data_IF_381742930391
#
_entry.id   IF_381742930391
#
_cell.length_a   1.000
_cell.length_b   1.000
_cell.length_c   1.000
_cell.angle_alpha   90.00
_cell.angle_beta   90.00
_cell.angle_gamma   90.00
#
_symmetry.space_group_name_H-M   'P 1'
#
loop_
_entity.id
_entity.type
_entity.pdbx_description
1 polymer ?
#
# COMPACT_ATOMS: atom_id res chain seq x y z
N UNK A 1 -62.82 -35.59 -17.82
CA UNK A 1 -62.90 -34.22 -18.00
C UNK A 1 -62.75 -33.92 -16.35
N UNK A 2 -62.76 -34.66 -15.18
CA UNK A 2 -62.27 -34.11 -13.93
C UNK A 2 -60.76 -33.98 -13.72
N UNK A 3 -59.98 -34.12 -14.30
CA UNK A 3 -58.13 -34.30 -14.08
C UNK A 3 -57.93 -33.16 -14.54
N UNK A 4 -58.97 -32.24 -15.76
CA UNK A 4 -58.38 -30.57 -16.11
C UNK A 4 -58.65 -30.01 -15.17
N UNK A 5 -59.46 -29.73 -14.42
CA UNK A 5 -59.92 -28.74 -13.29
C UNK A 5 -58.81 -28.78 -12.47
N UNK A 6 -58.49 -29.81 -11.49
CA UNK A 6 -57.70 -29.78 -10.73
C UNK A 6 -55.97 -29.30 -11.57
N UNK A 7 -55.90 -29.16 -12.38
CA UNK A 7 -54.78 -28.82 -12.92
C UNK A 7 -54.61 -26.90 -12.42
N UNK A 8 -55.80 -26.65 -13.24
CA UNK A 8 -56.09 -25.12 -13.60
C UNK A 8 -56.15 -24.40 -12.15
N UNK A 9 -56.65 -25.23 -10.98
CA UNK A 9 -56.49 -24.51 -9.37
C UNK A 9 -54.68 -24.32 -9.02
N UNK A 10 -54.18 -25.89 -9.60
CA UNK A 10 -52.46 -25.51 -9.34
C UNK A 10 -51.73 -24.83 -10.01
N UNK A 11 -52.38 -24.35 -10.70
CA UNK A 11 -51.60 -23.13 -11.14
C UNK A 11 -52.10 -21.73 -11.81
N UNK A 12 -53.41 -21.24 -10.71
CA UNK A 12 -53.41 -20.25 -9.89
C UNK A 12 -53.36 -20.03 -8.39
N UNK A 13 -52.97 -20.87 -7.76
CA UNK A 13 -51.77 -21.19 -6.87
C UNK A 13 -50.47 -20.62 -6.42
N UNK A 14 -49.78 -20.62 -7.71
CA UNK A 14 -48.51 -20.09 -7.18
C UNK A 14 -48.09 -18.66 -7.02
N UNK A 15 -48.45 -18.94 -5.78
CA UNK A 15 -48.67 -17.32 -4.88
C UNK A 15 -47.16 -16.51 -5.27
N UNK A 16 -47.67 -15.36 -5.76
CA UNK A 16 -46.55 -14.45 -6.12
C UNK A 16 -45.55 -13.96 -4.62
N UNK A 17 -44.64 -14.87 -4.21
CA UNK A 17 -44.06 -14.16 -3.14
C UNK A 17 -43.89 -12.93 -3.27
N UNK A 18 -44.52 -11.85 -3.08
CA UNK A 18 -44.37 -10.45 -2.62
C UNK A 18 -43.57 -10.40 -1.63
N UNK A 19 -41.89 -10.73 -1.86
CA UNK A 19 -40.69 -9.97 -1.22
C UNK A 19 -41.16 -8.99 -1.30
N UNK A 20 -41.42 -8.75 0.22
CA UNK A 20 -40.81 -6.79 0.87
C UNK A 20 -39.70 -6.85 0.52
N UNK A 21 -39.85 -5.79 -0.83
CA UNK A 21 -38.10 -5.21 -1.24
C UNK A 21 -38.07 -4.24 -0.11
N UNK A 22 -36.83 -4.44 0.41
CA UNK A 22 -36.60 -2.96 1.37
C UNK A 22 -35.69 -1.72 0.77
N UNK A 23 -36.10 -0.77 1.38
CA UNK A 23 -35.53 0.58 0.43
C UNK A 23 -34.24 0.14 0.09
N UNK A 24 -33.18 -0.84 1.03
CA UNK A 24 -32.11 -1.04 0.88
C UNK A 24 -31.83 -2.02 -0.49
N UNK A 25 -32.48 -2.55 -0.65
CA UNK A 25 -32.74 -4.07 -1.60
C UNK A 25 -32.43 -2.85 -3.24
N UNK A 26 -33.69 -2.14 -3.01
CA UNK A 26 -34.43 -1.23 -4.25
C UNK A 26 -32.94 -0.08 -4.29
N UNK A 27 -32.18 -0.03 -3.56
CA UNK A 27 -30.85 0.53 -3.83
C UNK A 27 -29.61 -0.04 -4.42
N UNK A 28 -29.81 -1.31 -3.63
CA UNK A 28 -28.30 -1.71 -4.34
C UNK A 28 -28.92 -2.15 -5.81
N UNK A 29 -30.13 -2.98 -6.20
CA UNK A 29 -30.48 -3.03 -7.20
C UNK A 29 -30.25 -1.99 -8.40
N UNK A 30 -30.66 -0.79 -7.51
CA UNK A 30 -29.76 0.08 -8.75
C UNK A 30 -28.25 0.95 -9.27
N UNK A 31 -27.90 0.09 -7.51
CA UNK A 31 -26.51 0.39 -7.89
C UNK A 31 -25.67 -0.01 -9.17
N UNK A 32 -25.74 -1.24 -9.69
CA UNK A 32 -25.02 -1.70 -11.00
C UNK A 32 -25.69 -0.35 -12.11
N UNK A 33 -26.95 -0.20 -11.97
CA UNK A 33 -27.34 1.14 -13.22
C UNK A 33 -26.77 1.88 -13.03
N UNK A 34 -26.59 2.91 -11.88
CA UNK A 34 -26.11 4.57 -11.49
C UNK A 34 -24.15 3.88 -11.91
N UNK A 35 -23.59 3.16 -11.47
CA UNK A 35 -22.55 2.50 -11.50
C UNK A 35 -22.07 2.96 -13.21
N UNK A 36 -22.94 1.90 -13.94
CA UNK A 36 -22.50 1.76 -15.19
C UNK A 36 -22.87 3.35 -15.92
N UNK A 37 -24.18 3.99 -15.73
CA UNK A 37 -24.44 5.45 -16.13
C UNK A 37 -23.11 6.11 -15.73
N UNK A 38 -22.66 6.10 -14.63
CA UNK A 38 -21.61 6.96 -14.14
C UNK A 38 -20.25 6.96 -14.84
N UNK A 39 -20.02 5.31 -15.48
CA UNK A 39 -18.92 5.01 -16.00
C UNK A 39 -19.15 5.83 -17.53
N UNK A 40 -20.38 5.62 -18.42
CA UNK A 40 -20.38 6.53 -19.42
C UNK A 40 -20.26 7.82 -19.17
N UNK A 41 -20.84 8.68 -18.47
CA UNK A 41 -20.66 9.88 -17.93
C UNK A 41 -19.64 10.65 -17.49
N UNK A 42 -18.87 9.89 -16.24
CA UNK A 42 -17.91 9.80 -16.16
C UNK A 42 -16.18 9.56 -16.88
N UNK A 43 -15.89 9.52 -18.12
CA UNK A 43 -15.03 8.62 -18.63
C UNK A 43 -13.82 8.40 -17.60
N UNK A 44 -12.54 7.65 -17.92
CA UNK A 44 -11.53 7.25 -17.19
C UNK A 44 -11.06 8.73 -17.59
N UNK A 45 -9.93 9.58 -16.72
CA UNK A 45 -9.41 11.18 -16.82
C UNK A 45 -8.37 10.33 -17.79
N UNK A 46 -8.03 11.05 -19.05
CA UNK A 46 -7.65 11.14 -20.18
C UNK A 46 -6.01 11.76 -19.89
N UNK A 47 -5.97 12.34 -19.14
CA UNK A 47 -4.38 13.20 -18.69
C UNK A 47 -4.76 12.87 -17.22
N UNK A 48 -3.45 13.16 -16.50
CA UNK A 48 -3.29 13.64 -15.11
C UNK A 48 -3.49 15.06 -14.97
N UNK A 49 -3.30 15.01 -13.50
CA UNK A 49 -3.66 16.78 -13.27
C UNK A 49 -2.56 17.63 -13.72
N UNK A 50 -3.48 18.87 -14.47
CA UNK A 50 -2.95 20.00 -15.07
C UNK A 50 -2.34 21.45 -14.03
N UNK A 51 -1.57 21.38 -14.67
CA UNK A 51 -0.37 22.80 -13.97
C UNK A 51 -0.96 23.95 -13.09
N UNK A 52 -2.39 24.01 -13.60
CA UNK A 52 -3.30 24.75 -13.03
C UNK A 52 -4.49 23.79 -11.43
N UNK A 53 -4.43 22.42 -11.45
CA UNK A 53 -4.73 21.44 -10.33
C UNK A 53 -3.54 21.12 -9.83
N UNK A 54 -2.14 21.40 -10.18
CA UNK A 54 -0.78 21.02 -9.53
C UNK A 54 -0.76 21.90 -8.51
N UNK A 55 -1.05 22.44 -7.57
CA UNK A 55 -0.46 23.25 -6.42
C UNK A 55 0.75 22.64 -5.90
N UNK A 56 2.14 23.51 -6.32
CA UNK A 56 3.20 22.89 -5.85
C UNK A 56 3.46 23.35 -4.18
N UNK A 57 2.83 23.69 -3.60
CA UNK A 57 2.64 24.54 -2.66
C UNK A 57 1.41 23.63 -1.30
N UNK A 58 0.90 22.71 -2.42
CA UNK A 58 -0.49 22.21 -1.37
C UNK A 58 0.61 20.54 -0.45
N UNK A 59 0.21 21.59 0.96
CA UNK A 59 0.42 20.91 1.93
C UNK A 59 0.07 19.45 1.70
N UNK A 60 1.04 18.61 1.44
CA UNK A 60 1.11 17.06 1.57
C UNK A 60 0.21 16.76 3.04
N UNK A 61 -0.97 15.68 2.77
CA UNK A 61 -2.10 15.69 3.61
C UNK A 61 -1.73 15.07 4.72
N UNK A 62 -0.85 15.17 5.30
CA UNK A 62 -0.13 14.74 6.44
C UNK A 62 0.22 13.41 6.23
N UNK A 63 -0.02 12.72 4.79
CA UNK A 63 0.67 11.36 4.53
C UNK A 63 2.06 11.37 4.20
N UNK A 64 2.84 12.47 3.87
CA UNK A 64 4.23 12.04 3.99
C UNK A 64 4.72 12.64 4.78
N UNK A 65 5.70 12.10 5.12
CA UNK A 65 6.99 12.62 6.00
C UNK A 65 8.34 12.35 5.47
N UNK A 66 9.20 12.41 6.55
CA UNK A 66 11.13 12.25 6.27
C UNK A 66 11.16 10.69 6.86
N UNK A 67 12.48 10.06 6.54
CA UNK A 67 12.81 9.12 7.39
C UNK A 67 13.66 9.37 8.20
N UNK A 68 13.26 9.22 9.43
CA UNK A 68 14.14 9.67 10.93
C UNK A 68 14.52 8.77 11.59
N UNK A 69 16.23 7.97 11.91
CA UNK A 69 16.80 6.99 12.62
C UNK A 69 15.84 7.24 14.09
N UNK A 70 14.79 6.34 14.52
CA UNK A 70 14.49 5.61 16.05
C UNK A 70 15.06 5.08 16.81
N UNK A 71 16.07 4.59 16.06
CA UNK A 71 17.41 3.46 17.10
C UNK A 71 18.57 4.59 16.94
N UNK A 72 19.81 4.55 17.71
CA UNK A 72 21.18 4.63 17.82
C UNK A 72 21.89 2.80 17.59
N UNK A 73 21.28 1.92 17.52
CA UNK A 73 22.05 0.84 17.49
C UNK A 73 21.85 0.20 16.43
N UNK A 74 22.55 -0.13 15.43
CA UNK A 74 22.19 -0.63 14.61
C UNK A 74 21.76 -2.66 15.23
N UNK A 75 20.86 -3.18 14.27
CA UNK A 75 20.22 -4.31 14.05
C UNK A 75 20.58 -5.06 12.53
N UNK A 76 20.83 -6.38 13.01
CA UNK A 76 20.82 -7.30 11.66
C UNK A 76 19.71 -7.42 10.53
N UNK A 77 19.73 -7.08 9.26
CA UNK A 77 18.65 -7.14 8.83
C UNK A 77 17.78 -8.44 8.76
N UNK A 78 18.15 -9.26 9.07
CA UNK A 78 18.02 -10.68 8.78
C UNK A 78 16.52 -10.89 10.27
N UNK A 79 17.15 -9.93 11.33
CA UNK A 79 16.02 -9.56 12.33
C UNK A 79 14.98 -8.13 12.77
N UNK A 80 14.94 -7.73 11.30
CA UNK A 80 14.43 -6.20 11.45
C UNK A 80 13.22 -6.27 11.78
N UNK A 81 12.58 -7.58 11.53
CA UNK A 81 10.92 -7.58 12.04
C UNK A 81 9.89 -6.84 11.40
N UNK A 82 9.17 -5.62 12.07
CA UNK A 82 8.80 -4.53 11.43
C UNK A 82 9.12 -3.64 10.52
N UNK A 83 10.64 -3.66 10.99
CA UNK A 83 11.37 -2.99 9.61
C UNK A 83 11.90 -3.60 8.55
N UNK A 84 11.48 -4.53 7.95
CA UNK A 84 11.61 -5.07 7.37
C UNK A 84 11.81 -4.35 5.58
N UNK A 85 11.76 -3.26 5.69
CA UNK A 85 11.91 -2.38 4.51
C UNK A 85 13.82 -1.98 4.47
N UNK A 86 14.51 -2.84 3.39
CA UNK A 86 15.73 -1.77 3.25
C UNK A 86 15.59 -0.81 2.82
N UNK A 87 16.22 0.39 3.44
CA UNK A 87 16.75 1.52 2.63
C UNK A 87 17.89 2.13 2.62
N UNK A 88 18.27 2.72 1.74
CA UNK A 88 19.96 2.89 1.23
C UNK A 88 20.40 3.89 2.91
N UNK A 89 21.50 3.51 3.05
CA UNK A 89 22.59 4.51 3.97
C UNK A 89 21.91 5.82 3.94
N UNK A 90 21.79 6.87 2.77
CA UNK A 90 21.54 7.81 2.64
C UNK A 90 19.92 8.23 2.74
N UNK A 91 18.94 7.43 2.73
CA UNK A 91 17.35 7.34 2.15
C UNK A 91 17.14 8.42 4.13
N UNK A 92 18.19 8.59 4.77
CA UNK A 92 17.55 9.61 6.28
C UNK A 92 17.24 10.99 5.46
N UNK A 93 16.16 11.59 6.21
CA UNK A 93 15.97 12.99 5.67
C UNK A 93 15.17 12.91 4.11
N UNK A 94 15.31 11.97 3.60
CA UNK A 94 14.35 11.38 2.43
C UNK A 94 12.86 11.55 2.76
N UNK A 95 12.14 11.71 1.86
CA UNK A 95 10.73 11.66 1.40
C UNK A 95 10.43 10.28 1.50
N UNK A 96 9.09 10.24 2.41
CA UNK A 96 8.43 9.00 2.28
C UNK A 96 7.00 8.92 3.19
N UNK A 97 6.63 7.91 3.03
CA UNK A 97 5.14 8.01 3.55
C UNK A 97 4.77 7.72 5.21
N UNK A 98 4.04 8.49 5.66
CA UNK A 98 4.03 8.59 7.32
C UNK A 98 3.92 7.39 8.05
N UNK A 99 4.24 7.41 9.08
CA UNK A 99 4.14 5.70 9.43
C UNK A 99 4.60 4.41 8.84
N UNK A 100 4.97 4.52 7.67
CA UNK A 100 5.89 3.36 7.44
C UNK A 100 7.45 3.19 8.20
N UNK A 101 7.89 1.95 8.66
CA UNK A 101 8.84 1.57 9.00
C UNK A 101 9.68 0.96 7.91
N UNK A 102 11.27 1.42 8.75
CA UNK A 102 12.58 0.90 7.42
C UNK A 102 13.61 0.51 8.14
N UNK A 103 14.43 0.14 7.66
CA UNK A 103 15.69 -0.05 8.50
C UNK A 103 17.13 0.70 7.01
N UNK A 104 17.65 1.18 7.41
CA UNK A 104 18.73 2.01 7.21
C UNK A 104 19.74 1.60 6.91
N UNK A 105 20.29 0.86 5.77
CA UNK A 105 21.60 -0.27 6.01
C UNK A 105 22.70 0.96 6.27
N UNK A 106 23.36 0.07 7.04
CA UNK A 106 25.08 0.51 7.38
C UNK A 106 25.68 0.43 6.66
N UNK A 107 26.73 1.37 6.30
CA UNK A 107 28.14 1.12 5.46
C UNK A 107 29.43 0.69 6.39
N UNK A 108 29.98 -0.65 5.99
CA UNK A 108 31.15 -1.41 6.55
C UNK A 108 32.29 -0.57 6.00
N UNK A 109 33.12 -1.02 6.05
CA UNK A 109 35.10 -0.80 6.17
C UNK A 109 35.47 -2.21 6.15
N UNK A 110 35.94 -2.18 4.83
CA UNK A 110 36.72 -4.02 4.54
C UNK A 110 38.15 -3.79 5.46
N UNK A 111 38.40 -4.75 6.03
CA UNK A 111 39.70 -4.54 6.53
C UNK A 111 39.95 -5.76 6.47
N UNK A 112 41.74 -6.16 5.33
CA UNK A 112 41.99 -7.15 5.12
C UNK A 112 43.09 -7.03 6.08
N UNK A 113 43.51 -8.27 6.37
CA UNK A 113 44.51 -8.90 7.55
C UNK A 113 45.54 -9.74 6.19
N UNK A 114 46.18 -8.82 6.24
CA UNK A 114 48.02 -9.44 6.07
C UNK A 114 48.61 -10.82 6.80
N UNK A 115 48.94 -11.73 5.64
CA UNK A 115 49.85 -12.29 6.38
C UNK A 115 50.80 -12.48 7.23
N UNK A 116 51.53 -11.11 7.42
CA UNK A 116 52.43 -10.18 7.94
C UNK A 116 51.85 -10.02 9.91
N UNK A 117 50.71 -10.49 9.97
CA UNK A 117 50.20 -9.99 11.09
C UNK A 117 49.47 -8.36 11.26
N UNK A 118 49.46 -7.50 10.64
CA UNK A 118 49.01 -6.43 10.66
C UNK A 118 47.61 -6.23 9.90
N UNK A 119 46.91 -5.88 10.23
CA UNK A 119 45.86 -5.37 10.29
C UNK A 119 45.52 -3.81 9.40
N UNK A 120 45.31 -3.93 8.32
CA UNK A 120 45.21 -3.27 7.15
C UNK A 120 43.57 -2.48 6.92
N UNK A 121 42.66 -1.65 7.65
CA UNK A 121 41.17 -1.02 6.74
C UNK A 121 42.00 -0.21 5.80
N UNK A 122 41.89 -0.35 4.52
CA UNK A 122 41.91 0.55 3.58
C UNK A 122 40.89 1.28 3.53
N UNK A 123 41.23 2.59 3.27
CA UNK A 123 40.05 3.78 3.77
C UNK A 123 40.01 3.97 1.98
N UNK A 124 38.40 4.01 1.39
CA UNK A 124 37.72 4.79 1.05
C UNK A 124 37.80 4.03 -1.06
N UNK A 125 37.53 2.94 -0.83
CA UNK A 125 36.95 2.49 -2.47
C UNK A 125 35.67 1.81 -2.81
N UNK A 126 35.68 1.07 -1.61
CA UNK A 126 34.41 0.40 -1.83
C UNK A 126 33.83 -0.01 0.00
N UNK A 127 32.53 1.25 0.24
CA UNK A 127 31.62 1.15 0.96
C UNK A 127 30.53 -0.25 0.63
N UNK A 128 30.37 -0.96 1.54
CA UNK A 128 29.88 -2.25 1.13
C UNK A 128 28.96 -2.21 2.28
N UNK A 129 27.60 -2.44 1.21
CA UNK A 129 26.15 -2.46 2.42
C UNK A 129 26.75 -3.73 3.42
N UNK A 130 26.34 -3.58 4.88
CA UNK A 130 26.43 -3.84 5.80
C UNK A 130 25.10 -4.79 5.66
N UNK A 131 24.97 -6.14 6.91
CA UNK A 131 24.48 -6.83 6.95
C UNK A 131 23.55 -6.03 8.25
N UNK A 132 23.94 -4.92 8.37
CA UNK A 132 23.31 -4.55 9.37
C UNK A 132 22.46 -3.15 9.17
N UNK A 133 21.55 -2.52 10.03
CA UNK A 133 20.98 -1.14 9.89
C UNK A 133 20.39 -0.49 11.08
N UNK A 134 19.75 0.63 10.72
CA UNK A 134 19.63 1.90 11.95
C UNK A 134 17.63 1.56 11.38
N UNK A 135 17.31 1.19 12.62
CA UNK A 135 15.85 1.48 12.62
C UNK A 135 15.28 2.67 12.09
N UNK A 136 14.08 3.10 11.12
CA UNK A 136 14.14 4.21 10.92
C UNK A 136 12.24 4.20 10.60
N UNK A 137 11.70 5.15 11.03
CA UNK A 137 10.25 5.48 10.51
C UNK A 137 9.98 7.45 9.99
N UNK A 138 9.05 7.14 8.90
CA UNK A 138 8.90 8.15 7.95
C UNK A 138 7.95 9.00 9.27
N UNK A 139 8.13 10.23 9.29
CA UNK A 139 7.69 11.11 10.71
C UNK A 139 7.24 12.21 9.95
#
# INVERSE_FOLDING_TARGET
>A
MKKMFMLLSALVMSGQVLAKVSYEDALESNRPYAEANAAVHNPPDSFGLTPQEFDPDAEATGETGHWVKVSSSPVKIVNAGSYATVLTPDAAGGACAKGTKGLIVATDRYCGHWNSGGTHCQGSWTTTLSDEGYKAECK
#
